data_IF_619914991013
#
_entry.id   IF_619914991013
#
_cell.length_a   1.000
_cell.length_b   1.000
_cell.length_c   1.000
_cell.angle_alpha   90.00
_cell.angle_beta   90.00
_cell.angle_gamma   90.00
#
_symmetry.space_group_name_H-M   'P 1'
#
loop_
_entity.id
_entity.type
_entity.pdbx_description
1 polymer ?
#
# COMPACT_ATOMS: atom_id res chain seq x y z
N UNK A 1 6.69 7.67 -91.25
CA UNK A 1 5.41 7.73 -89.55
C UNK A 1 4.62 6.10 -89.47
N UNK A 2 5.10 6.34 -88.35
CA UNK A 2 4.62 5.15 -88.01
C UNK A 2 3.40 4.67 -86.80
N UNK A 3 2.68 3.61 -86.82
CA UNK A 3 1.12 3.50 -86.06
C UNK A 3 1.18 3.67 -84.41
N UNK A 4 2.10 4.27 -83.49
CA UNK A 4 3.17 4.44 -82.23
C UNK A 4 2.48 5.93 -81.33
N UNK A 5 2.21 6.73 -82.31
CA UNK A 5 1.54 8.57 -81.92
C UNK A 5 0.36 8.27 -81.80
N UNK A 6 -0.80 7.25 -82.63
CA UNK A 6 -1.55 7.64 -82.64
C UNK A 6 -2.73 6.93 -81.42
N UNK A 7 -2.16 5.91 -80.80
CA UNK A 7 -2.64 5.22 -79.34
C UNK A 7 -2.44 6.12 -78.15
N UNK A 8 -1.15 6.40 -78.57
CA UNK A 8 -0.45 7.27 -77.37
C UNK A 8 -1.65 9.10 -77.03
N UNK A 9 -1.84 9.19 -77.76
CA UNK A 9 -2.85 10.72 -77.99
C UNK A 9 -4.33 10.28 -77.36
N UNK A 10 -4.49 8.91 -77.84
CA UNK A 10 -6.31 8.64 -76.86
C UNK A 10 -6.19 8.40 -75.79
N UNK A 11 -4.71 7.90 -74.90
CA UNK A 11 -4.48 7.52 -73.58
C UNK A 11 -4.55 8.71 -72.84
N UNK A 12 -3.43 10.05 -73.42
CA UNK A 12 -3.42 10.92 -72.78
C UNK A 12 -4.90 12.09 -72.89
N UNK A 13 -5.80 11.59 -73.95
CA UNK A 13 -7.23 12.02 -74.14
C UNK A 13 -7.95 11.63 -72.46
N UNK A 14 -7.87 10.26 -72.75
CA UNK A 14 -8.63 9.36 -71.44
C UNK A 14 -8.37 9.51 -70.27
N UNK A 15 -7.09 10.36 -69.91
CA UNK A 15 -6.39 10.66 -68.49
C UNK A 15 -7.08 11.75 -68.08
N UNK A 16 -7.29 12.88 -68.94
CA UNK A 16 -7.99 14.37 -69.06
C UNK A 16 -9.40 14.32 -68.79
N UNK A 17 -10.25 13.25 -68.57
CA UNK A 17 -11.59 13.21 -68.16
C UNK A 17 -11.84 12.26 -67.00
N UNK A 18 -11.02 12.30 -66.09
CA UNK A 18 -11.44 11.84 -64.74
C UNK A 18 -12.80 12.42 -64.19
N UNK A 19 -13.78 13.13 -64.84
CA UNK A 19 -14.48 13.52 -64.31
C UNK A 19 -14.98 12.89 -62.79
N UNK A 20 -15.04 13.47 -61.54
CA UNK A 20 -15.52 12.58 -60.77
C UNK A 20 -17.09 12.57 -60.53
N UNK A 21 -17.81 11.79 -60.99
CA UNK A 21 -19.09 11.37 -61.43
C UNK A 21 -19.69 10.86 -59.89
N UNK A 22 -18.97 11.94 -58.99
CA UNK A 22 -19.69 11.64 -57.82
C UNK A 22 -19.22 12.62 -56.54
N UNK A 23 -19.77 14.03 -56.48
CA UNK A 23 -19.29 14.83 -55.59
C UNK A 23 -19.40 14.32 -54.00
N UNK A 24 -18.04 15.17 -53.40
CA UNK A 24 -18.34 14.46 -51.67
C UNK A 24 -19.19 15.12 -51.08
N UNK A 25 -19.87 14.43 -49.84
CA UNK A 25 -20.79 14.73 -49.15
C UNK A 25 -21.34 16.14 -48.77
N UNK A 26 -19.95 16.70 -48.25
CA UNK A 26 -20.15 18.35 -48.00
C UNK A 26 -20.60 18.85 -49.27
N UNK A 27 -20.22 19.19 -50.36
CA UNK A 27 -20.65 20.23 -51.95
C UNK A 27 -21.86 19.23 -52.47
N UNK A 28 -22.16 17.73 -52.45
CA UNK A 28 -23.36 17.16 -52.93
C UNK A 28 -24.47 17.54 -52.45
N UNK A 29 -25.01 18.29 -51.07
CA UNK A 29 -25.94 18.59 -50.28
C UNK A 29 -26.17 20.35 -50.56
N UNK A 30 -25.44 20.66 -51.76
CA UNK A 30 -25.44 21.95 -52.43
C UNK A 30 -26.32 21.71 -53.66
N UNK A 31 -26.33 20.92 -54.52
CA UNK A 31 -26.99 20.58 -55.64
C UNK A 31 -27.82 19.53 -55.07
N UNK A 32 -28.11 18.46 -54.25
CA UNK A 32 -28.87 17.63 -53.85
C UNK A 32 -29.95 17.79 -52.57
N UNK A 33 -30.74 18.41 -52.68
CA UNK A 33 -32.09 19.09 -51.65
C UNK A 33 -32.93 17.60 -51.61
N UNK A 34 -31.65 16.48 -50.67
CA UNK A 34 -32.60 15.63 -50.00
C UNK A 34 -33.24 16.45 -48.69
N UNK A 35 -34.82 16.19 -48.30
CA UNK A 35 -35.49 16.28 -46.95
C UNK A 35 -34.70 15.02 -46.33
N UNK A 36 -34.69 15.30 -45.26
CA UNK A 36 -34.32 15.05 -43.87
C UNK A 36 -35.18 13.78 -43.97
N UNK A 37 -34.84 12.22 -43.19
CA UNK A 37 -35.61 11.07 -42.78
C UNK A 37 -35.45 11.21 -41.01
N UNK A 38 -34.92 11.92 -40.67
CA UNK A 38 -35.14 12.13 -39.00
C UNK A 38 -36.49 13.20 -38.79
N UNK A 39 -36.56 13.59 -37.35
CA UNK A 39 -38.48 14.13 -37.07
C UNK A 39 -39.81 13.95 -37.98
N UNK A 40 -39.59 12.21 -38.30
CA UNK A 40 -40.54 11.86 -38.77
C UNK A 40 -41.43 11.59 -37.62
N UNK A 41 -42.97 10.77 -38.54
CA UNK A 41 -44.26 10.48 -37.42
C UNK A 41 -43.75 8.79 -37.14
N UNK A 42 -43.92 8.36 -36.27
CA UNK A 42 -43.26 7.17 -35.73
C UNK A 42 -41.32 6.26 -35.94
N UNK A 43 -40.91 7.55 -35.57
CA UNK A 43 -39.61 6.98 -36.20
C UNK A 43 -39.06 6.12 -35.29
N UNK A 44 -39.03 5.93 -34.32
CA UNK A 44 -38.80 5.54 -32.97
C UNK A 44 -39.52 3.86 -32.91
N UNK A 45 -40.41 3.76 -34.40
CA UNK A 45 -40.72 2.17 -35.03
C UNK A 45 -39.84 1.61 -35.58
N UNK A 46 -38.78 2.09 -36.14
CA UNK A 46 -37.55 1.55 -37.08
C UNK A 46 -36.37 1.52 -36.37
N UNK A 47 -35.62 0.21 -36.92
CA UNK A 47 -34.11 0.29 -36.56
C UNK A 47 -33.27 1.22 -36.66
N UNK A 48 -32.60 1.61 -35.36
CA UNK A 48 -31.84 2.74 -35.13
C UNK A 48 -30.85 2.91 -35.97
N UNK A 49 -30.72 3.72 -37.05
CA UNK A 49 -29.69 4.01 -37.74
C UNK A 49 -28.78 5.33 -38.01
N UNK A 50 -27.55 4.75 -37.79
CA UNK A 50 -26.33 6.19 -37.53
C UNK A 50 -26.79 7.62 -38.16
N UNK A 51 -27.06 7.09 -39.53
CA UNK A 51 -27.56 8.43 -40.85
C UNK A 51 -28.25 9.21 -40.42
N UNK A 52 -29.59 8.56 -40.23
CA UNK A 52 -30.73 9.25 -39.49
C UNK A 52 -30.82 9.92 -38.07
N UNK A 53 -30.67 9.01 -37.23
CA UNK A 53 -30.62 9.42 -35.02
C UNK A 53 -29.34 10.79 -35.29
N UNK A 54 -28.39 9.92 -35.66
CA UNK A 54 -27.36 10.87 -35.15
C UNK A 54 -26.32 11.79 -36.21
N UNK A 55 -26.59 11.82 -37.45
CA UNK A 55 -26.43 12.32 -38.68
C UNK A 55 -26.94 13.57 -39.46
N UNK A 56 -28.74 12.80 -39.61
CA UNK A 56 -29.40 13.82 -39.78
C UNK A 56 -30.18 14.62 -38.58
N UNK A 57 -29.93 14.46 -37.48
CA UNK A 57 -30.35 14.93 -36.21
C UNK A 57 -29.02 14.46 -35.30
N UNK A 58 -29.78 15.16 -33.68
CA UNK A 58 -28.73 15.36 -32.60
C UNK A 58 -29.65 14.34 -31.95
N UNK A 59 -28.83 12.95 -31.82
CA UNK A 59 -29.61 11.48 -30.90
C UNK A 59 -28.55 11.93 -29.57
N UNK A 60 -29.92 11.01 -28.82
CA UNK A 60 -29.54 10.97 -27.42
C UNK A 60 -28.80 9.36 -26.47
N UNK A 61 -28.69 9.30 -25.47
CA UNK A 61 -27.82 8.18 -25.33
C UNK A 61 -28.61 7.00 -25.74
N UNK A 62 -29.87 6.58 -25.82
CA UNK A 62 -30.52 5.72 -25.57
C UNK A 62 -30.84 5.28 -27.33
N UNK A 63 -31.04 6.34 -27.93
CA UNK A 63 -30.89 6.25 -29.50
C UNK A 63 -29.64 5.65 -30.20
N UNK A 64 -28.73 6.20 -29.27
CA UNK A 64 -26.98 5.84 -29.88
C UNK A 64 -26.47 4.64 -29.16
N UNK A 65 -27.27 3.89 -28.39
CA UNK A 65 -27.40 2.71 -27.14
C UNK A 65 -28.07 1.48 -28.00
N UNK A 66 -29.12 1.77 -28.94
CA UNK A 66 -29.34 0.82 -30.00
C UNK A 66 -29.11 1.01 -31.24
N UNK A 67 -28.08 1.59 -31.89
CA UNK A 67 -27.23 1.76 -33.00
C UNK A 67 -26.16 1.02 -32.92
N UNK A 68 -25.35 0.82 -31.79
CA UNK A 68 -24.13 -0.07 -31.37
C UNK A 68 -24.29 -1.20 -30.64
N UNK A 69 -25.50 -1.65 -29.90
CA UNK A 69 -25.68 -2.70 -28.88
C UNK A 69 -25.08 -2.92 -27.46
N UNK A 70 -24.02 -1.83 -27.21
CA UNK A 70 -22.84 -2.12 -26.46
C UNK A 70 -22.47 -0.85 -25.98
N UNK A 71 -22.58 -0.61 -24.37
CA UNK A 71 -22.11 0.99 -23.85
C UNK A 71 -21.15 0.86 -24.23
N UNK A 72 -20.31 0.25 -24.07
CA UNK A 72 -18.79 1.07 -24.59
C UNK A 72 -18.54 1.31 -25.67
N UNK A 73 -18.90 0.46 -26.61
CA UNK A 73 -18.98 1.20 -28.11
C UNK A 73 -19.48 2.35 -28.59
N UNK A 74 -20.60 2.12 -27.82
CA UNK A 74 -21.47 3.32 -27.86
C UNK A 74 -20.91 4.73 -27.41
N UNK A 75 -20.00 5.11 -25.80
CA UNK A 75 -19.81 5.98 -25.61
C UNK A 75 -18.05 6.09 -26.12
N UNK A 76 -17.66 5.49 -27.39
CA UNK A 76 -16.42 5.75 -27.67
C UNK A 76 -17.01 6.45 -28.70
N UNK A 77 -18.40 5.70 -29.83
CA UNK A 77 -18.62 6.21 -30.75
C UNK A 77 -19.45 8.18 -30.70
N UNK A 78 -19.62 8.22 -29.52
CA UNK A 78 -20.34 9.23 -29.52
C UNK A 78 -19.12 10.04 -29.16
N UNK A 79 -18.04 10.07 -28.30
CA UNK A 79 -17.10 11.12 -28.28
C UNK A 79 -16.63 11.90 -29.34
N UNK A 80 -16.34 10.91 -30.15
CA UNK A 80 -16.21 10.95 -31.85
C UNK A 80 -16.74 11.86 -32.37
N UNK A 81 -17.75 12.50 -31.86
CA UNK A 81 -19.03 13.19 -32.63
C UNK A 81 -19.55 14.16 -32.20
N UNK A 82 -19.64 14.10 -31.12
CA UNK A 82 -19.81 15.73 -30.28
C UNK A 82 -18.46 16.54 -30.21
N UNK A 83 -17.07 16.43 -29.85
CA UNK A 83 -16.37 16.98 -29.73
C UNK A 83 -15.15 16.37 -30.71
N UNK A 84 -15.21 15.29 -31.05
CA UNK A 84 -14.12 14.38 -31.54
C UNK A 84 -12.82 14.21 -31.45
N UNK A 85 -12.17 12.89 -31.85
CA UNK A 85 -11.01 12.59 -31.41
C UNK A 85 -10.06 13.64 -30.52
N UNK A 86 -9.97 14.05 -29.38
CA UNK A 86 -8.88 14.88 -29.03
C UNK A 86 -7.42 14.24 -29.10
N UNK A 87 -7.39 13.11 -29.73
CA UNK A 87 -6.09 12.34 -29.06
C UNK A 87 -4.86 12.17 -30.62
N UNK A 88 -6.15 12.75 -31.68
CA UNK A 88 -5.38 13.08 -33.48
C UNK A 88 -4.75 14.20 -32.60
N UNK A 89 -4.79 15.24 -32.37
CA UNK A 89 -3.50 16.07 -31.79
C UNK A 89 -2.18 15.80 -31.20
N UNK A 90 -2.38 14.19 -30.95
CA UNK A 90 -1.00 13.75 -30.16
C UNK A 90 -0.56 14.76 -29.03
N UNK A 91 -1.72 14.86 -28.17
CA UNK A 91 -1.39 15.99 -27.24
C UNK A 91 -0.76 15.50 -26.04
N UNK A 92 -0.26 14.47 -25.74
CA UNK A 92 0.77 13.05 -24.64
C UNK A 92 1.95 13.29 -24.87
N UNK A 93 2.46 13.75 -25.05
CA UNK A 93 4.02 13.90 -25.34
C UNK A 93 5.20 12.81 -24.22
N UNK A 94 6.34 12.50 -24.03
CA UNK A 94 7.03 11.73 -23.38
C UNK A 94 6.71 10.54 -24.02
N UNK A 95 6.08 9.84 -25.06
CA UNK A 95 5.09 8.80 -24.99
C UNK A 95 4.34 8.10 -23.73
N UNK A 96 3.15 9.29 -23.35
CA UNK A 96 2.64 8.79 -22.94
C UNK A 96 0.65 8.33 -23.79
N UNK A 97 0.27 7.47 -22.93
CA UNK A 97 -0.63 7.03 -23.95
C UNK A 97 -1.83 7.86 -23.99
N UNK A 98 -2.17 8.39 -25.34
CA UNK A 98 -3.79 9.20 -25.12
C UNK A 98 -5.05 7.86 -25.26
N UNK A 99 -5.84 8.61 -24.48
CA UNK A 99 -7.29 8.36 -24.67
C UNK A 99 -8.09 9.68 -24.84
N UNK A 100 -9.07 9.57 -25.86
CA UNK A 100 -10.58 9.97 -26.04
C UNK A 100 -11.55 10.05 -24.75
N UNK A 101 -12.14 11.44 -24.75
CA UNK A 101 -13.25 11.55 -23.39
C UNK A 101 -14.14 12.43 -23.75
N UNK A 102 -15.24 12.64 -22.85
CA UNK A 102 -15.75 13.92 -23.06
C UNK A 102 -16.05 14.53 -21.86
N UNK A 103 -15.68 16.07 -21.45
CA UNK A 103 -14.95 16.63 -22.47
C UNK A 103 -13.53 16.40 -22.56
N UNK A 104 -12.95 16.40 -23.85
CA UNK A 104 -11.65 16.07 -24.32
C UNK A 104 -10.74 14.88 -23.69
N UNK A 105 -9.55 14.97 -23.80
CA UNK A 105 -8.60 13.80 -23.67
C UNK A 105 -8.22 13.09 -22.27
N UNK A 106 -7.59 12.27 -21.59
CA UNK A 106 -6.60 11.87 -20.89
C UNK A 106 -5.19 11.18 -21.26
N UNK A 107 -4.14 11.96 -20.54
CA UNK A 107 -2.80 11.36 -21.00
C UNK A 107 -2.16 9.99 -20.02
N UNK A 108 -2.02 9.17 -20.20
CA UNK A 108 -1.92 8.16 -19.38
C UNK A 108 0.04 8.10 -19.81
N UNK A 109 0.76 9.09 -18.63
CA UNK A 109 2.03 8.92 -18.28
C UNK A 109 2.49 8.10 -18.20
N UNK A 110 4.20 7.89 -19.16
CA UNK A 110 4.93 6.84 -18.49
C UNK A 110 5.90 7.16 -17.49
N UNK A 111 6.53 6.14 -16.45
CA UNK A 111 6.99 5.87 -15.08
C UNK A 111 8.39 7.32 -16.04
N UNK A 112 8.75 8.42 -14.83
CA UNK A 112 9.25 9.20 -15.49
C UNK A 112 8.48 10.55 -15.80
N UNK A 113 7.56 10.76 -16.30
CA UNK A 113 6.48 11.66 -16.48
C UNK A 113 4.97 12.20 -16.19
N UNK A 114 4.60 13.03 -16.03
CA UNK A 114 3.60 13.86 -15.06
C UNK A 114 2.69 15.28 -16.09
N UNK A 115 1.84 15.46 -15.23
CA UNK A 115 1.21 16.53 -16.39
C UNK A 115 0.25 16.60 -17.02
N UNK A 116 -0.73 17.42 -17.56
CA UNK A 116 -1.73 16.60 -17.98
C UNK A 116 -1.95 16.17 -19.49
N UNK A 117 -0.56 16.46 -19.48
CA UNK A 117 -0.18 16.36 -21.17
C UNK A 117 1.20 15.29 -21.47
N UNK A 118 1.72 14.84 -20.00
CA UNK A 118 2.88 14.09 -19.44
C UNK A 118 4.10 15.33 -19.81
N UNK A 119 3.63 16.30 -20.04
CA UNK A 119 5.18 17.52 -19.83
C UNK A 119 6.25 17.36 -18.93
N UNK A 120 5.34 17.17 -17.75
CA UNK A 120 6.53 17.73 -16.77
C UNK A 120 7.64 16.26 -16.38
N UNK A 121 8.66 16.22 -16.97
CA UNK A 121 9.80 15.55 -16.47
C UNK A 121 9.02 15.03 -14.95
N UNK A 122 9.29 14.26 -14.55
CA UNK A 122 9.66 13.63 -13.07
C UNK A 122 10.88 13.49 -12.87
N UNK A 123 12.21 14.35 -12.71
CA UNK A 123 13.38 13.48 -12.10
C UNK A 123 13.48 12.42 -10.86
N UNK A 124 13.98 11.16 -11.60
CA UNK A 124 14.01 9.86 -11.25
C UNK A 124 14.04 10.51 -9.83
N UNK A 125 15.12 11.47 -9.10
CA UNK A 125 15.68 11.85 -7.88
C UNK A 125 15.06 11.25 -6.20
N UNK A 126 13.89 10.92 -6.43
CA UNK A 126 13.13 9.88 -5.32
C UNK A 126 12.66 8.75 -5.62
N UNK A 127 12.15 8.62 -6.55
CA UNK A 127 11.79 7.38 -7.34
C UNK A 127 12.78 6.31 -7.60
N UNK A 128 13.88 6.41 -7.62
CA UNK A 128 15.25 5.92 -7.58
C UNK A 128 15.73 5.74 -6.06
N UNK A 129 15.81 4.66 -5.83
CA UNK A 129 16.57 4.42 -4.29
C UNK A 129 16.14 5.11 -3.12
N UNK A 130 15.27 5.73 -3.10
CA UNK A 130 14.64 6.81 -2.03
C UNK A 130 15.51 8.07 -2.06
N UNK A 131 16.43 8.08 -2.99
CA UNK A 131 17.28 9.80 -3.55
C UNK A 131 18.17 9.17 -2.54
N UNK A 132 18.76 7.92 -2.23
CA UNK A 132 19.44 7.72 -1.03
C UNK A 132 19.19 7.93 0.30
N UNK A 133 18.18 8.48 0.77
CA UNK A 133 17.78 8.86 1.73
C UNK A 133 17.72 7.62 2.56
N UNK A 134 17.82 7.75 4.10
CA UNK A 134 17.68 6.45 4.86
C UNK A 134 16.47 6.67 5.39
N UNK A 135 15.62 7.66 5.82
CA UNK A 135 14.26 7.60 5.94
C UNK A 135 13.79 8.18 5.00
N UNK A 136 13.13 9.29 5.01
CA UNK A 136 12.21 10.25 3.65
C UNK A 136 12.49 10.93 2.50
N UNK A 137 12.35 10.74 1.66
CA UNK A 137 12.60 11.20 0.30
C UNK A 137 11.41 12.34 -0.08
N UNK A 138 12.21 13.70 -0.76
CA UNK A 138 11.24 15.00 -0.98
C UNK A 138 11.63 15.69 -1.82
N UNK A 139 11.09 16.37 -3.22
CA UNK A 139 11.73 16.91 -4.00
C UNK A 139 11.60 18.27 -4.10
N UNK A 140 12.45 19.02 -3.66
CA UNK A 140 12.95 20.52 -3.65
C UNK A 140 13.60 21.21 -4.36
N UNK A 141 13.02 22.16 -5.32
CA UNK A 141 13.74 22.92 -6.42
C UNK A 141 14.69 21.80 -7.32
N UNK A 142 14.14 20.98 -7.61
CA UNK A 142 14.43 19.93 -8.77
C UNK A 142 15.84 19.26 -7.69
N UNK A 143 15.80 19.31 -6.74
CA UNK A 143 17.00 18.69 -5.79
C UNK A 143 16.27 17.41 -4.33
N UNK A 144 16.97 16.67 -4.47
CA UNK A 144 16.56 15.79 -3.39
C UNK A 144 16.65 15.84 -1.92
N UNK A 145 15.90 16.34 -0.63
CA UNK A 145 15.87 16.91 0.42
C UNK A 145 15.37 15.41 1.33
N UNK A 146 16.37 15.06 1.73
CA UNK A 146 15.65 14.00 3.37
C UNK A 146 14.92 14.33 4.42
N UNK A 147 14.12 14.22 4.75
CA UNK A 147 14.23 14.10 6.31
C UNK A 147 13.64 12.47 6.96
N UNK A 148 13.86 12.87 8.52
CA UNK A 148 14.07 11.69 9.38
C UNK A 148 12.89 11.46 9.96
N UNK A 149 12.53 9.89 10.44
CA UNK A 149 11.31 9.79 11.40
C UNK A 149 11.78 10.36 12.57
N UNK A 150 10.67 10.61 13.61
CA UNK A 150 11.03 10.70 14.88
C UNK A 150 11.70 10.63 16.24
N UNK A 151 12.46 10.89 16.71
CA UNK A 151 13.52 10.64 17.77
C UNK A 151 14.84 10.76 16.42
N UNK A 152 14.82 10.88 14.81
CA UNK A 152 16.07 10.77 14.45
C UNK A 152 16.57 12.13 13.95
N UNK A 153 17.81 12.13 13.42
CA UNK A 153 18.27 13.91 12.78
C UNK A 153 19.38 13.09 11.80
N UNK A 154 19.37 14.50 10.56
CA UNK A 154 19.80 13.80 9.41
C UNK A 154 21.48 14.11 9.41
N UNK A 155 22.17 13.40 8.75
CA UNK A 155 23.48 13.57 9.08
C UNK A 155 24.15 14.39 8.47
N UNK A 156 25.68 14.77 8.52
CA UNK A 156 26.08 15.58 7.54
C UNK A 156 26.48 15.55 6.22
N UNK A 157 26.25 14.37 6.06
CA UNK A 157 26.02 13.67 3.98
C UNK A 157 24.55 14.07 3.59
N UNK A 158 23.61 14.38 4.43
CA UNK A 158 22.24 15.19 4.12
C UNK A 158 21.48 13.86 3.78
N UNK A 159 21.70 12.89 3.87
CA UNK A 159 21.23 11.34 3.63
C UNK A 159 20.72 10.77 4.61
N UNK A 160 21.88 10.17 5.40
CA UNK A 160 21.32 9.42 6.48
C UNK A 160 20.85 9.58 7.94
N UNK A 161 19.67 9.12 8.69
CA UNK A 161 19.14 8.94 9.62
C UNK A 161 19.96 8.65 11.52
N UNK A 162 21.14 9.79 11.60
CA UNK A 162 21.42 8.88 12.78
C UNK A 162 20.42 9.82 13.91
N UNK A 163 20.92 9.95 15.36
CA UNK A 163 19.74 9.50 16.62
C UNK A 163 20.93 9.21 17.92
N UNK A 164 20.59 10.09 19.08
CA UNK A 164 21.17 10.13 20.44
C UNK A 164 20.57 9.81 21.10
N UNK A 165 19.16 9.12 21.15
CA UNK A 165 18.60 8.59 21.56
C UNK A 165 18.45 7.14 21.57
N UNK A 166 18.91 6.62 22.88
CA UNK A 166 18.84 4.88 23.29
C UNK A 166 18.06 4.19 22.71
N UNK A 167 16.42 5.32 22.89
CA UNK A 167 15.16 3.85 22.67
C UNK A 167 15.05 4.66 21.38
N UNK A 168 15.23 5.20 20.22
CA UNK A 168 14.57 5.31 19.08
C UNK A 168 13.53 4.68 18.55
N UNK A 169 12.56 5.25 17.59
CA UNK A 169 12.00 4.08 17.19
C UNK A 169 12.61 3.13 16.18
N UNK A 170 11.67 2.19 15.95
CA UNK A 170 11.77 1.04 15.01
C UNK A 170 13.23 0.92 15.14
N UNK A 171 14.12 0.36 16.31
CA UNK A 171 15.31 -0.07 16.02
C UNK A 171 15.85 -0.93 17.12
N UNK A 172 15.39 -2.26 16.38
CA UNK A 172 16.04 -3.53 16.84
C UNK A 172 17.19 -3.32 17.60
N UNK A 173 18.08 -3.97 18.54
CA UNK A 173 18.97 -3.88 18.87
C UNK A 173 19.34 -5.38 18.68
N UNK A 174 20.09 -6.11 17.67
CA UNK A 174 20.69 -7.19 16.88
C UNK A 174 21.41 -8.07 18.32
N UNK A 175 21.46 -9.18 18.63
CA UNK A 175 22.05 -9.78 19.62
C UNK A 175 23.97 -9.36 19.08
N UNK A 176 24.03 -9.39 17.83
CA UNK A 176 25.24 -8.82 17.44
C UNK A 176 25.97 -7.50 18.23
N UNK A 177 25.19 -6.62 19.21
CA UNK A 177 25.35 -5.64 19.41
C UNK A 177 25.74 -5.63 20.98
N UNK A 178 25.18 -6.77 21.58
CA UNK A 178 25.21 -6.88 23.16
C UNK A 178 26.63 -6.78 23.70
N UNK A 179 27.75 -7.36 22.74
CA UNK A 179 29.56 -6.93 23.30
C UNK A 179 29.64 -5.39 23.76
N UNK A 180 28.70 -4.79 23.66
CA UNK A 180 29.33 -3.03 24.08
C UNK A 180 28.82 -2.55 25.41
N UNK A 181 27.67 -3.10 26.22
CA UNK A 181 27.01 -3.53 26.86
C UNK A 181 27.33 -3.93 28.67
N UNK A 182 28.32 -4.86 28.21
CA UNK A 182 29.10 -5.41 29.40
C UNK A 182 30.06 -4.83 29.37
N UNK A 183 30.94 -3.30 30.01
CA UNK A 183 32.18 -3.17 30.35
C UNK A 183 32.01 -1.95 31.49
N UNK A 184 31.19 -1.56 32.18
CA UNK A 184 31.99 -0.34 32.91
C UNK A 184 31.09 -0.45 34.62
N UNK A 185 31.22 -1.61 35.63
CA UNK A 185 31.25 -1.49 36.99
C UNK A 185 32.39 -1.20 37.12
N UNK A 186 32.88 -0.71 37.80
CA UNK A 186 34.37 -0.25 38.81
C UNK A 186 33.76 -0.87 39.99
N UNK A 187 35.19 -1.72 40.14
CA UNK A 187 35.33 -2.17 41.44
C UNK A 187 37.01 -2.38 41.04
N UNK A 188 37.50 -2.42 42.62
CA UNK A 188 39.03 -2.02 42.15
C UNK A 188 39.71 -3.50 43.27
N UNK A 189 40.03 -4.39 42.64
CA UNK A 189 40.49 -5.53 42.82
C UNK A 189 42.26 -6.17 42.86
N UNK A 190 43.05 -6.52 43.50
CA UNK A 190 44.69 -6.30 43.32
C UNK A 190 45.01 -7.75 42.47
N UNK A 191 46.32 -7.68 42.08
CA UNK A 191 47.44 -7.77 41.75
C UNK A 191 47.20 -9.18 41.22
N UNK A 192 48.50 -9.94 40.56
CA UNK A 192 49.09 -11.61 40.27
C UNK A 192 48.09 -12.80 39.97
N UNK A 193 48.42 -13.95 39.38
CA UNK A 193 49.73 -14.07 38.91
C UNK A 193 49.84 -14.24 37.31
N UNK A 194 51.21 -14.57 37.02
CA UNK A 194 52.37 -14.88 35.90
C UNK A 194 51.25 -16.45 35.29
N UNK A 195 51.24 -17.08 34.37
CA UNK A 195 51.66 -17.96 33.56
C UNK A 195 51.63 -17.78 32.53
N UNK A 196 52.83 -18.30 31.52
CA UNK A 196 53.33 -18.21 29.92
C UNK A 196 52.40 -19.36 29.05
N UNK A 197 51.75 -18.36 28.11
CA UNK A 197 50.64 -19.10 27.02
C UNK A 197 50.97 -20.01 26.10
N UNK A 198 50.34 -20.07 25.35
CA UNK A 198 50.58 -20.85 24.06
C UNK A 198 49.57 -20.51 23.04
N UNK A 199 49.71 -20.80 21.60
CA UNK A 199 48.34 -20.19 20.69
C UNK A 199 48.52 -21.82 20.33
N UNK A 200 46.98 -21.76 21.05
CA UNK A 200 46.29 -22.72 20.16
C UNK A 200 45.12 -22.66 19.18
N UNK A 201 45.24 -22.73 17.66
CA UNK A 201 44.59 -22.94 16.69
C UNK A 201 43.22 -23.69 16.97
N UNK A 202 42.53 -23.39 17.62
CA UNK A 202 41.18 -24.27 17.91
C UNK A 202 40.51 -24.69 16.82
N UNK A 203 40.47 -24.37 15.60
CA UNK A 203 39.23 -25.11 14.39
C UNK A 203 38.04 -26.13 14.94
N UNK A 204 37.38 -26.16 15.42
CA UNK A 204 36.26 -26.55 15.80
C UNK A 204 35.03 -26.44 14.72
N UNK A 205 35.02 -27.38 13.86
CA UNK A 205 33.85 -27.92 12.75
C UNK A 205 32.83 -28.29 13.88
N UNK A 206 31.53 -27.88 14.64
CA UNK A 206 30.54 -28.38 14.76
C UNK A 206 29.38 -28.99 13.88
N UNK A 207 28.84 -30.31 13.71
CA UNK A 207 28.33 -30.81 13.09
C UNK A 207 26.83 -29.95 13.54
N UNK A 208 25.88 -29.87 12.22
CA UNK A 208 24.48 -28.98 12.06
C UNK A 208 23.52 -30.67 12.34
N UNK A 209 23.25 -30.82 13.85
CA UNK A 209 22.17 -31.95 14.00
C UNK A 209 21.10 -31.72 13.90
N UNK A 210 20.66 -30.77 12.32
CA UNK A 210 19.35 -30.44 12.26
C UNK A 210 18.44 -31.53 12.19
N UNK A 211 17.40 -31.48 13.46
CA UNK A 211 16.42 -32.20 13.56
C UNK A 211 15.19 -32.15 14.77
N UNK A 212 14.93 -31.14 15.27
CA UNK A 212 13.37 -31.16 15.59
C UNK A 212 12.18 -30.40 15.29
N UNK A 213 11.82 -30.24 13.58
CA UNK A 213 11.12 -29.84 12.75
C UNK A 213 9.51 -29.96 13.10
N UNK A 214 9.03 -29.34 14.08
CA UNK A 214 7.59 -29.29 14.60
C UNK A 214 6.96 -28.40 15.19
N UNK A 215 5.73 -27.42 14.60
CA UNK A 215 4.66 -26.92 14.94
C UNK A 215 5.38 -25.69 15.40
N UNK A 216 5.66 -24.72 14.00
CA UNK A 216 5.45 -23.23 14.22
C UNK A 216 3.86 -22.59 14.43
N UNK A 217 3.27 -21.80 15.16
CA UNK A 217 1.76 -21.64 15.53
C UNK A 217 1.82 -20.07 16.45
N UNK A 218 1.14 -19.35 15.83
CA UNK A 218 0.29 -18.52 14.46
C UNK A 218 0.57 -19.48 13.42
N UNK A 219 -0.04 -19.49 12.41
CA UNK A 219 -0.04 -20.36 11.31
C UNK A 219 0.76 -20.60 10.71
N UNK A 220 1.97 -21.82 11.40
CA UNK A 220 3.36 -21.72 10.09
C UNK A 220 3.91 -20.41 10.58
N UNK A 221 4.24 -19.62 11.26
CA UNK A 221 4.99 -18.47 12.12
C UNK A 221 5.59 -18.61 13.05
N UNK A 222 6.53 -18.14 13.48
CA UNK A 222 7.52 -18.69 14.92
C UNK A 222 7.57 -17.18 16.20
N UNK A 223 7.96 -17.98 17.24
CA UNK A 223 8.02 -17.18 18.48
C UNK A 223 8.95 -15.86 18.20
N UNK A 224 8.48 -14.82 18.83
CA UNK A 224 9.09 -13.84 18.57
C UNK A 224 10.22 -13.56 19.54
N UNK A 225 11.47 -13.54 19.61
CA UNK A 225 12.40 -13.82 20.03
C UNK A 225 12.66 -11.98 21.14
N UNK A 226 13.06 -12.22 22.59
CA UNK A 226 13.11 -11.24 23.54
C UNK A 226 13.74 -9.84 22.90
N UNK A 227 12.94 -8.85 22.80
CA UNK A 227 13.25 -7.50 22.08
C UNK A 227 13.10 -7.44 20.72
N UNK A 228 12.94 -8.65 20.02
CA UNK A 228 12.35 -8.42 18.42
C UNK A 228 11.01 -8.03 17.90
N UNK A 229 10.20 -7.83 18.72
CA UNK A 229 8.92 -6.98 18.93
C UNK A 229 8.62 -6.17 19.50
N UNK A 230 9.32 -5.35 20.07
CA UNK A 230 9.19 -4.55 21.30
C UNK A 230 8.33 -3.50 21.11
N UNK A 231 7.26 -3.41 20.05
CA UNK A 231 6.55 -2.57 19.57
C UNK A 231 4.81 -2.69 20.07
N UNK A 232 5.37 -4.00 20.17
CA UNK A 232 3.67 -4.96 20.56
C UNK A 232 3.50 -4.59 21.77
N UNK A 233 1.81 -4.01 21.68
CA UNK A 233 1.28 -3.90 23.02
C UNK A 233 -0.09 -4.94 23.22
N UNK A 234 -0.28 -5.55 23.88
CA UNK A 234 -1.46 -6.63 24.05
C UNK A 234 -2.50 -6.06 24.64
N UNK A 235 -3.80 -5.83 24.40
CA UNK A 235 -5.50 -5.38 25.08
C UNK A 235 -5.64 -6.07 25.79
N UNK A 236 -5.69 -6.12 27.20
CA UNK A 236 -6.66 -6.88 28.04
C UNK A 236 -7.74 -6.44 28.54
N UNK A 237 -8.95 -7.09 28.40
CA UNK A 237 -9.96 -6.28 28.92
C UNK A 237 -10.06 -7.09 31.07
N UNK A 238 -11.09 -6.28 31.10
CA UNK A 238 -11.75 -6.36 32.44
C UNK A 238 -11.92 -7.64 33.09
N UNK A 239 -11.49 -8.94 32.30
CA UNK A 239 -11.64 -10.56 33.23
C UNK A 239 -10.05 -10.63 32.76
N UNK A 240 -9.00 -9.60 32.75
CA UNK A 240 -7.42 -10.28 32.18
C UNK A 240 -7.29 -11.46 31.07
N UNK A 241 -8.10 -11.34 30.07
CA UNK A 241 -8.13 -12.13 28.82
C UNK A 241 -8.15 -11.07 27.99
N UNK A 242 -6.30 -11.52 27.16
CA UNK A 242 -6.48 -10.51 25.92
C UNK A 242 -6.67 -10.57 25.16
N UNK A 243 -7.77 -9.62 24.54
CA UNK A 243 -8.44 -9.88 23.19
C UNK A 243 -8.18 -9.35 21.92
N UNK A 244 -7.35 -8.27 21.97
CA UNK A 244 -6.54 -7.93 20.93
C UNK A 244 -5.41 -7.27 20.97
N UNK A 245 -4.67 -7.26 19.83
CA UNK A 245 -2.87 -6.40 19.89
C UNK A 245 -3.54 -4.71 20.03
N UNK A 246 -1.98 -4.32 20.01
CA UNK A 246 -1.58 -2.50 19.18
C UNK A 246 -0.05 -2.56 18.81
N UNK A 247 0.24 -1.46 18.41
CA UNK A 247 1.50 -1.28 18.19
C UNK A 247 1.38 0.35 19.34
N UNK A 248 3.16 0.09 19.79
CA UNK A 248 3.58 1.72 20.53
C UNK A 248 3.94 2.80 19.23
N UNK A 249 3.43 3.84 18.95
CA UNK A 249 3.91 5.05 18.38
C UNK A 249 5.06 5.94 18.91
N UNK A 250 4.21 6.28 20.19
CA UNK A 250 5.57 7.05 21.41
C UNK A 250 5.10 6.79 22.61
N UNK A 251 5.34 7.61 23.59
CA UNK A 251 5.36 7.49 25.14
C UNK A 251 3.95 7.62 25.45
N UNK A 252 3.11 7.91 24.95
CA UNK A 252 1.58 8.06 25.18
C UNK A 252 0.21 7.19 24.24
N UNK A 253 0.82 6.83 23.07
CA UNK A 253 -0.30 6.45 22.10
C UNK A 253 0.16 4.97 21.70
N UNK A 254 -1.01 4.19 21.94
CA UNK A 254 -0.92 3.01 21.06
C UNK A 254 -1.76 2.94 19.77
N UNK A 255 -1.16 2.67 18.49
CA UNK A 255 -2.20 2.34 17.46
C UNK A 255 -2.69 0.75 17.59
N UNK A 256 -4.31 0.97 17.17
CA UNK A 256 -4.56 -0.62 16.87
C UNK A 256 -6.08 -0.32 16.37
N UNK A 257 -6.98 -1.22 16.16
CA UNK A 257 -8.06 -1.20 15.35
C UNK A 257 -9.65 -0.45 16.10
N UNK A 258 -10.36 -0.18 15.25
CA UNK A 258 -11.45 0.51 15.71
C UNK A 258 -12.92 -0.57 16.43
N UNK A 259 -12.70 -1.83 15.20
CA UNK A 259 -13.67 -2.83 15.82
C UNK A 259 -13.20 -3.90 17.24
N UNK A 260 -11.31 -3.39 17.64
CA UNK A 260 -11.74 -3.94 19.38
C UNK A 260 -12.45 -3.19 20.46
N UNK A 261 -12.13 -1.56 20.02
CA UNK A 261 -12.30 -0.85 21.22
C UNK A 261 -14.07 -0.86 21.99
N UNK A 262 -14.76 -1.81 21.03
CA UNK A 262 -16.61 -2.03 21.43
C UNK A 262 -16.13 -3.51 22.13
N UNK A 263 -15.57 -4.03 22.52
CA UNK A 263 -15.42 -5.29 22.97
C UNK A 263 -15.69 -5.67 24.60
N UNK A 264 -15.29 -4.57 24.96
CA UNK A 264 -14.84 -4.90 26.60
C UNK A 264 -15.01 -3.63 27.36
N UNK A 265 -15.73 -3.72 28.58
CA UNK A 265 -15.89 -2.13 29.31
C UNK A 265 -14.97 -1.14 29.83
N UNK A 266 -13.70 -1.96 29.99
CA UNK A 266 -12.72 -1.42 30.68
C UNK A 266 -11.34 -1.68 29.35
N UNK A 267 -10.44 -0.98 29.21
CA UNK A 267 -9.04 -1.94 28.47
C UNK A 267 -7.76 -1.31 29.43
N UNK A 268 -7.50 -2.39 29.79
CA UNK A 268 -5.89 -2.53 30.08
C UNK A 268 -4.42 -2.44 29.05
N UNK A 269 -3.59 -2.11 28.69
CA UNK A 269 -2.95 -2.03 28.13
C UNK A 269 -0.94 -2.57 28.80
N UNK A 270 -1.17 -3.88 28.53
CA UNK A 270 0.83 -4.76 28.48
C UNK A 270 1.42 -4.74 27.61
N UNK A 271 1.97 -3.88 27.84
CA UNK A 271 3.68 -3.94 27.27
C UNK A 271 5.20 -4.56 27.59
N UNK A 272 5.56 -5.34 26.56
CA UNK A 272 7.09 -5.68 26.65
C UNK A 272 6.72 -7.22 27.52
N UNK A 273 5.30 -8.01 26.86
CA UNK A 273 5.04 -9.28 27.15
C UNK A 273 5.28 -10.45 26.62
N UNK A 274 5.75 -11.63 26.14
CA UNK A 274 6.51 -12.89 25.66
C UNK A 274 5.05 -13.77 25.78
N UNK A 275 5.30 -14.24 27.26
CA UNK A 275 4.22 -15.33 27.48
C UNK A 275 3.38 -14.94 29.16
N UNK A 276 2.01 -14.61 28.52
CA UNK A 276 1.18 -14.58 29.59
C UNK A 276 0.90 -15.24 30.76
N UNK A 277 1.74 -16.37 30.32
CA UNK A 277 1.50 -17.49 32.09
C UNK A 277 2.69 -17.24 32.69
N UNK A 278 3.53 -16.14 32.09
CA UNK A 278 4.99 -15.83 32.84
C UNK A 278 4.92 -14.70 33.33
N UNK A 279 4.92 -13.84 34.63
CA UNK A 279 5.90 -12.90 34.95
C UNK A 279 7.34 -12.44 34.93
N UNK A 280 7.51 -11.88 33.75
CA UNK A 280 9.23 -12.26 33.47
C UNK A 280 9.90 -10.72 34.34
N UNK A 281 8.65 -9.87 34.85
CA UNK A 281 9.27 -8.65 35.54
C UNK A 281 9.90 -7.44 34.55
N UNK A 282 9.20 -7.58 33.37
CA UNK A 282 9.82 -6.24 32.51
C UNK A 282 8.54 -5.97 32.14
N UNK A 283 7.40 -6.71 31.90
CA UNK A 283 6.15 -6.34 31.79
C UNK A 283 5.15 -4.87 32.16
N UNK A 284 5.40 -3.87 31.27
CA UNK A 284 4.34 -2.63 32.17
C UNK A 284 2.95 -2.41 31.35
N UNK A 285 2.04 -2.10 32.61
CA UNK A 285 0.44 -2.15 32.35
C UNK A 285 0.46 -0.82 32.66
N UNK A 286 0.07 -0.84 31.23
CA UNK A 286 -0.49 0.85 31.52
C UNK A 286 -2.40 1.06 31.34
N UNK A 287 -2.80 2.35 32.67
CA UNK A 287 -4.21 2.74 32.51
C UNK A 287 -4.40 3.52 31.36
N UNK A 288 -5.89 3.22 30.50
CA UNK A 288 -6.05 3.98 29.29
C UNK A 288 -6.84 5.18 30.32
N UNK A 289 -6.70 6.20 29.09
CA UNK A 289 -7.03 7.60 29.41
C UNK A 289 -8.27 7.81 28.88
N UNK A 290 -8.07 7.75 27.11
CA UNK A 290 -8.79 7.75 26.45
C UNK A 290 -8.54 7.02 24.91
N UNK A 291 -9.70 6.61 24.74
CA UNK A 291 -10.14 5.89 23.14
C UNK A 291 -10.40 6.87 22.52
N UNK A 292 -9.55 6.77 21.06
CA UNK A 292 -9.70 7.51 20.06
C UNK A 292 -9.95 6.83 18.86
N UNK A 293 -11.18 6.37 18.68
CA UNK A 293 -11.50 5.64 17.08
C UNK A 293 -11.93 6.87 15.64
N UNK A 294 -11.53 6.32 14.95
CA UNK A 294 -11.43 7.00 13.49
C UNK A 294 -13.31 7.38 13.49
N UNK A 295 -13.37 8.77 13.23
CA UNK A 295 -14.91 8.95 12.99
C UNK A 295 -15.80 8.53 11.89
N UNK A 296 -15.11 7.82 11.17
CA UNK A 296 -15.80 7.12 10.00
C UNK A 296 -15.77 5.73 9.99
N UNK A 297 -15.48 5.55 11.02
CA UNK A 297 -15.33 4.17 11.03
C UNK A 297 -16.71 3.22 10.94
N UNK A 298 -16.31 2.13 10.39
CA UNK A 298 -18.17 1.33 9.77
C UNK A 298 -17.75 -0.05 9.78
N UNK A 299 -18.74 -0.56 11.02
CA UNK A 299 -18.34 -1.50 11.54
C UNK A 299 -19.29 -2.88 10.75
N UNK A 300 -19.74 -2.70 9.59
CA UNK A 300 -20.48 -3.87 8.91
C UNK A 300 -18.67 -4.05 7.87
N UNK A 301 -18.59 -3.21 7.16
CA UNK A 301 -17.11 -3.65 6.47
C UNK A 301 -15.88 -3.55 6.71
N UNK A 302 -15.51 -3.15 8.04
CA UNK A 302 -14.42 -2.24 8.81
C UNK A 302 -13.98 -1.27 8.09
N UNK A 303 -14.15 -0.63 7.27
CA UNK A 303 -13.92 0.79 6.89
C UNK A 303 -13.81 1.95 7.41
N UNK A 304 -11.91 2.43 7.57
CA UNK A 304 -11.84 3.05 8.49
C UNK A 304 -11.43 2.49 10.02
N UNK A 305 -11.25 1.05 9.69
CA UNK A 305 -10.80 0.13 10.96
C UNK A 305 -9.52 0.45 11.94
N UNK A 306 -9.51 2.16 12.39
CA UNK A 306 -8.40 2.22 12.89
C UNK A 306 -8.97 3.13 14.46
N UNK A 307 -7.92 3.05 15.42
CA UNK A 307 -8.07 3.78 16.55
C UNK A 307 -6.86 4.18 17.22
N UNK A 308 -6.64 4.78 18.08
CA UNK A 308 -5.77 5.57 19.15
C UNK A 308 -6.06 5.28 20.48
N UNK A 309 -5.13 4.42 21.03
CA UNK A 309 -5.41 4.18 22.62
C UNK A 309 -4.35 5.96 23.13
N UNK A 310 -5.12 6.58 23.88
CA UNK A 310 -4.05 7.19 24.92
C UNK A 310 -4.27 7.08 26.44
N UNK A 311 -2.80 6.51 26.12
CA UNK A 311 -2.39 5.86 27.86
C UNK A 311 -2.44 7.38 28.76
N UNK A 312 -2.49 6.70 30.06
CA UNK A 312 -2.82 8.07 31.67
C UNK A 312 -1.03 8.58 31.99
N UNK A 313 -0.10 7.65 31.92
CA UNK A 313 1.28 7.49 32.20
C UNK A 313 2.18 6.86 31.23
N UNK A 314 3.15 8.06 31.04
CA UNK A 314 4.04 8.02 29.69
C UNK A 314 4.73 6.28 30.19
N UNK A 315 4.85 5.67 29.04
CA UNK A 315 5.91 4.59 28.93
C UNK A 315 7.32 5.06 29.18
N UNK A 316 7.75 3.81 29.94
CA UNK A 316 9.62 4.24 30.15
C UNK A 316 10.05 3.09 29.04
N UNK A 317 10.33 3.57 28.36
CA UNK A 317 11.12 2.58 26.83
C UNK A 317 11.96 1.75 27.69
N UNK A 318 12.36 0.65 27.00
CA UNK A 318 13.37 -0.75 27.46
C UNK A 318 14.05 -0.94 26.05
N UNK A 319 14.82 -2.12 26.11
CA UNK A 319 15.06 -3.34 24.99
C UNK A 319 14.22 -3.95 24.66
N UNK A 320 13.27 -4.42 25.28
CA UNK A 320 11.88 -4.56 25.45
C UNK A 320 10.81 -4.18 25.12
N UNK A 321 10.36 -2.46 25.04
CA UNK A 321 9.21 -1.65 24.73
C UNK A 321 9.93 -0.67 23.84
N UNK A 322 9.84 -0.52 23.31
CA UNK A 322 9.96 0.32 21.95
C UNK A 322 9.18 0.88 20.98
N UNK A 323 8.53 2.62 20.20
CA UNK A 323 7.60 2.58 19.20
C UNK A 323 8.50 1.98 18.22
N UNK A 324 7.32 1.54 17.52
CA UNK A 324 7.55 1.62 15.75
C UNK A 324 7.46 2.79 15.18
N UNK A 325 8.26 2.85 14.41
CA UNK A 325 8.02 4.64 13.37
C UNK A 325 7.09 5.16 12.56
N UNK A 326 6.61 5.43 12.70
CA UNK A 326 5.41 5.98 11.86
C UNK A 326 5.84 6.65 10.40
N UNK A 327 6.09 6.42 9.08
CA UNK A 327 5.69 7.06 8.19
C UNK A 327 5.42 8.31 7.47
N UNK A 328 6.18 8.55 6.65
CA UNK A 328 5.60 9.82 5.81
C UNK A 328 4.75 9.09 4.74
N UNK A 329 3.51 9.43 4.46
CA UNK A 329 2.11 8.66 3.08
C UNK A 329 3.09 8.14 1.88
N UNK A 330 3.47 9.01 1.14
CA UNK A 330 4.37 8.69 0.34
C UNK A 330 5.38 7.66 0.41
N UNK A 331 6.36 7.90 1.36
CA UNK A 331 7.26 7.13 1.51
C UNK A 331 6.84 5.55 1.91
N UNK A 332 5.55 5.56 2.49
CA UNK A 332 4.94 3.94 2.91
C UNK A 332 4.47 3.34 1.92
N UNK A 333 3.84 4.55 0.61
CA UNK A 333 3.22 3.89 -0.65
C UNK A 333 3.93 3.56 -1.71
N UNK A 334 5.83 4.07 -1.89
CA UNK A 334 6.52 4.22 -3.07
C UNK A 334 7.50 3.49 -2.51
N UNK A 335 7.96 3.23 -1.19
CA UNK A 335 8.73 2.25 -0.97
C UNK A 335 8.23 1.01 -0.18
N UNK A 336 8.09 1.37 1.67
CA UNK A 336 7.63 0.44 2.38
C UNK A 336 7.10 -0.78 1.70
N UNK A 337 5.42 -0.36 0.64
CA UNK A 337 4.92 -1.15 0.47
C UNK A 337 5.04 -1.72 -1.11
N UNK A 338 6.52 -1.60 -1.28
CA UNK A 338 7.04 -2.21 -2.20
C UNK A 338 8.45 -3.06 -2.19
N UNK A 339 8.52 -2.99 -0.55
CA UNK A 339 9.56 -3.90 -0.26
C UNK A 339 9.09 -5.71 -0.16
N UNK A 340 9.37 -6.90 -0.30
CA UNK A 340 8.96 -7.89 -0.63
C UNK A 340 7.53 -8.48 0.28
N UNK A 341 8.32 -8.24 2.13
CA UNK A 341 7.70 -8.70 3.09
C UNK A 341 7.73 -7.69 4.21
N UNK A 342 6.46 -7.56 4.89
CA UNK A 342 6.17 -6.92 6.22
C UNK A 342 6.16 -7.96 7.14
N UNK A 343 6.73 -7.32 8.13
CA UNK A 343 6.24 -8.71 10.02
C UNK A 343 4.81 -8.20 10.65
N UNK A 344 4.21 -9.15 10.62
CA UNK A 344 2.90 -9.20 12.05
C UNK A 344 3.56 -10.17 13.06
N UNK A 345 3.35 -9.30 14.23
CA UNK A 345 3.12 -9.71 15.38
C UNK A 345 1.82 -10.19 16.55
N UNK A 346 2.07 -10.97 17.38
CA UNK A 346 0.85 -10.98 17.74
C UNK A 346 0.09 -12.21 18.94
N UNK A 347 -0.68 -12.32 19.85
CA UNK A 347 -0.81 -13.49 20.30
C UNK A 347 -1.70 -14.12 20.21
N UNK A 348 -2.63 -13.66 18.91
CA UNK A 348 -3.81 -14.62 18.09
C UNK A 348 -3.91 -16.27 18.31
N UNK A 349 -4.78 -16.50 17.38
CA UNK A 349 -4.91 -18.00 17.62
C UNK A 349 -4.42 -18.62 16.69
N UNK A 350 -3.48 -20.05 17.14
CA UNK A 350 -2.78 -20.57 16.40
C UNK A 350 -3.10 -21.51 14.81
N UNK A 351 -4.78 -21.35 14.74
CA UNK A 351 -4.98 -21.77 13.65
C UNK A 351 -6.75 -21.62 13.85
N UNK A 352 -7.03 -21.07 12.55
CA UNK A 352 -8.44 -20.67 12.70
C UNK A 352 -9.52 -21.49 13.77
N UNK A 353 -10.25 -20.72 14.71
CA UNK A 353 -11.02 -21.58 15.24
C UNK A 353 -10.84 -22.12 16.61
N UNK A 354 -8.81 -21.88 16.49
CA UNK A 354 -8.00 -22.47 17.62
C UNK A 354 -8.20 -22.39 19.32
N UNK A 355 -7.23 -22.63 19.70
CA UNK A 355 -6.70 -21.64 20.40
C UNK A 355 -5.72 -20.61 20.81
N UNK A 356 -6.08 -19.72 21.21
CA UNK A 356 -5.16 -18.08 21.70
C UNK A 356 -3.56 -18.90 21.48
N UNK A 357 -2.52 -17.98 21.19
CA UNK A 357 -1.39 -18.04 21.76
C UNK A 357 -1.38 -17.42 23.56
N UNK A 358 -0.20 -18.04 24.46
CA UNK A 358 0.27 -17.39 25.42
C UNK A 358 1.34 -16.74 24.69
N UNK A 359 2.18 -17.56 24.29
CA UNK A 359 3.38 -16.44 23.89
C UNK A 359 3.43 -16.04 22.52
N UNK A 360 4.31 -14.80 22.09
CA UNK A 360 4.02 -13.78 21.09
C UNK A 360 4.86 -14.23 20.38
N UNK A 361 4.38 -14.31 19.18
CA UNK A 361 4.50 -14.69 17.62
C UNK A 361 4.45 -14.19 16.70
N UNK A 362 5.33 -14.44 15.56
CA UNK A 362 5.21 -13.40 14.52
C UNK A 362 5.16 -14.16 12.93
N UNK A 363 5.26 -14.04 12.16
CA UNK A 363 5.09 -14.02 10.85
C UNK A 363 5.80 -12.79 9.85
N UNK A 364 6.97 -13.30 8.95
CA UNK A 364 7.02 -12.70 7.83
C UNK A 364 5.64 -12.84 6.53
N UNK A 365 4.79 -12.29 6.00
CA UNK A 365 4.30 -11.60 4.74
C UNK A 365 4.25 -11.00 3.66
N UNK A 366 4.27 -11.71 2.60
CA UNK A 366 4.50 -10.48 1.11
C UNK A 366 3.03 -9.91 1.33
N UNK A 367 3.40 -8.64 0.51
CA UNK A 367 2.65 -8.11 -0.17
C UNK A 367 1.91 -8.04 -1.04
N UNK A 368 0.48 -7.81 -1.12
CA UNK A 368 -0.01 -8.66 -2.53
C UNK A 368 -0.89 -7.89 -2.92
N UNK A 369 -0.94 -7.79 -4.30
CA UNK A 369 -1.11 -6.54 -5.70
C UNK A 369 -2.61 -6.74 -5.39
N UNK A 370 -3.20 -5.02 -5.72
CA UNK A 370 -4.39 -4.78 -5.17
C UNK A 370 -5.81 -5.48 -5.83
N UNK A 371 -5.48 -6.21 -7.22
CA UNK A 371 -5.93 -6.48 -8.14
C UNK A 371 -6.84 -7.72 -7.37
N UNK A 372 -5.54 -8.91 -7.15
CA UNK A 372 -5.55 -10.32 -6.48
C UNK A 372 -6.09 -10.32 -5.20
N UNK A 373 -5.57 -9.22 -4.35
CA UNK A 373 -6.45 -8.70 -3.23
C UNK A 373 -7.80 -8.55 -3.30
N UNK A 374 -8.46 -8.05 -4.22
CA UNK A 374 -9.65 -7.69 -4.68
C UNK A 374 -10.69 -8.94 -4.89
N UNK A 375 -9.64 -9.65 -5.93
CA UNK A 375 -10.48 -10.54 -6.73
C UNK A 375 -10.57 -12.32 -5.42
N UNK A 376 -9.46 -12.15 -5.04
CA UNK A 376 -9.82 -12.87 -3.89
C UNK A 376 -10.55 -12.89 -2.48
N UNK A 377 -11.06 -11.68 -2.69
CA UNK A 377 -12.40 -11.68 -1.73
C UNK A 377 -13.98 -11.26 -2.02
N UNK A 378 -14.35 -11.55 -1.38
CA UNK A 378 -15.96 -11.86 -1.28
C UNK A 378 -16.49 -10.57 -0.56
N UNK A 379 -15.90 -9.66 0.11
CA UNK A 379 -15.94 -8.71 0.51
C UNK A 379 -15.44 -7.46 -0.16
N UNK A 380 -15.76 -5.81 0.10
CA UNK A 380 -15.61 -5.05 -0.51
C UNK A 380 -14.03 -4.64 0.10
N UNK A 381 -12.91 -4.70 -0.51
CA UNK A 381 -11.58 -4.25 0.35
C UNK A 381 -11.17 -2.77 -0.05
N UNK A 382 -11.55 -1.81 0.17
CA UNK A 382 -11.54 -0.68 -0.06
C UNK A 382 -9.86 -0.12 -0.03
N UNK A 383 -9.96 1.01 -1.07
CA UNK A 383 -8.51 2.07 -1.29
C UNK A 383 -8.42 2.87 0.11
N UNK A 384 -8.05 1.84 1.66
CA UNK A 384 -7.67 2.10 2.83
C UNK A 384 -7.33 1.11 3.62
N UNK A 385 -7.25 -0.35 2.73
CA UNK A 385 -6.88 -1.75 2.85
C UNK A 385 -6.21 -2.23 1.98
N UNK A 386 -5.10 -2.98 2.38
CA UNK A 386 -3.91 -4.08 1.87
C UNK A 386 -3.81 -5.23 2.31
N UNK A 387 -3.63 -6.20 1.45
CA UNK A 387 -3.68 -7.78 1.46
C UNK A 387 -2.13 -8.08 2.13
N UNK A 388 -2.03 -9.15 2.55
CA UNK A 388 -0.66 -9.42 2.93
C UNK A 388 -1.14 -10.82 3.66
N UNK A 389 -0.04 -11.77 2.91
CA UNK A 389 -0.26 -13.54 3.03
C UNK A 389 0.24 -14.08 1.77
N UNK A 390 0.31 -15.64 2.20
CA UNK A 390 0.71 -16.54 0.92
C UNK A 390 -0.54 -17.34 0.45
N UNK A 391 -0.58 -17.48 -0.84
CA UNK A 391 -1.80 -17.96 -1.45
C UNK A 391 -2.17 -19.39 -1.49
N UNK A 392 -1.12 -20.32 -1.08
CA UNK A 392 -0.97 -21.71 -1.00
C UNK A 392 -0.22 -22.41 -0.05
N UNK A 393 0.62 -21.43 0.97
CA UNK A 393 0.75 -22.25 2.30
C UNK A 393 -0.07 -21.60 3.66
N UNK A 394 -0.20 -22.64 4.67
CA UNK A 394 -1.02 -22.58 5.58
C UNK A 394 -0.18 -21.27 6.27
N UNK A 395 -0.36 -19.91 6.29
CA UNK A 395 0.46 -18.71 7.17
C UNK A 395 -0.42 -17.37 6.79
N UNK A 396 -1.29 -17.44 7.84
CA UNK A 396 -1.40 -16.06 7.92
C UNK A 396 -2.13 -15.52 9.51
N UNK A 397 -2.50 -13.95 9.71
CA UNK A 397 -2.42 -13.71 11.07
C UNK A 397 -4.03 -14.38 11.67
N UNK A 398 -4.21 -14.16 12.66
CA UNK A 398 -5.84 -15.29 12.98
C UNK A 398 -6.49 -13.68 14.34
N UNK A 399 -7.21 -14.70 14.61
CA UNK A 399 -8.61 -14.24 15.57
C UNK A 399 -7.32 -13.81 16.69
N UNK A 400 -7.47 -12.54 17.53
CA UNK A 400 -6.92 -12.28 18.77
C UNK A 400 -5.42 -11.45 18.17
N UNK A 401 -5.13 -11.04 16.96
CA UNK A 401 -4.33 -10.71 16.38
C UNK A 401 -4.87 -9.13 16.07
N UNK A 402 -6.23 -9.10 15.87
CA UNK A 402 -7.06 -7.66 15.72
C UNK A 402 -6.42 -6.69 16.43
N UNK A 403 -6.41 -5.71 15.71
CA UNK A 403 -4.99 -4.24 16.32
C UNK A 403 -3.93 -4.31 16.52
N UNK A 404 -3.16 -5.56 16.00
CA UNK A 404 -1.81 -5.47 15.77
C UNK A 404 -1.42 -4.89 15.00
N UNK A 405 -0.01 -4.82 15.19
CA UNK A 405 1.10 -4.22 13.84
C UNK A 405 1.02 -4.90 12.69
N UNK A 406 1.35 -4.63 11.62
CA UNK A 406 2.18 -4.65 10.19
C UNK A 406 2.98 -3.95 9.96
N UNK A 407 4.18 -4.31 10.32
CA UNK A 407 5.57 -3.34 10.00
C UNK A 407 6.41 -3.91 9.12
N UNK A 408 7.02 -2.62 8.50
CA UNK A 408 7.88 -3.36 6.94
C UNK A 408 9.38 -2.65 7.76
N UNK A 409 10.21 -3.08 7.63
CA UNK A 409 12.05 -2.81 7.45
C UNK A 409 12.26 -2.05 6.77
N UNK A 410 12.95 -0.92 6.43
CA UNK A 410 13.71 -0.30 5.69
C UNK A 410 14.95 0.00 6.35
N UNK A 411 16.40 -0.57 5.58
CA UNK A 411 17.67 -0.25 5.66
C UNK A 411 17.70 -1.28 6.99
N UNK A 412 17.72 0.15 8.50
CA UNK A 412 17.91 0.07 9.55
C UNK A 412 17.01 -0.25 10.31
N UNK A 413 16.03 0.34 9.83
CA UNK A 413 14.24 1.41 10.94
C UNK A 413 13.44 0.23 10.42
N UNK A 414 12.25 -0.21 11.54
CA UNK A 414 10.82 -0.37 11.03
C UNK A 414 10.09 0.30 11.75
N UNK A 415 8.86 0.78 10.18
CA UNK A 415 8.03 0.94 9.91
C UNK A 415 7.09 0.45 10.05
N UNK A 416 5.56 1.25 10.96
CA UNK A 416 4.42 0.74 10.79
C UNK A 416 3.66 0.88 9.40
N UNK A 417 3.03 0.22 8.65
CA UNK A 417 2.72 0.12 7.62
C UNK A 417 1.42 -0.33 7.67
N UNK A 418 0.72 -1.33 8.33
CA UNK A 418 -0.70 -1.40 8.04
C UNK A 418 -0.76 -1.85 10.11
N UNK A 419 -2.65 -2.30 10.54
CA UNK A 419 -3.29 -2.80 11.47
C UNK A 419 -4.05 -4.12 11.29
N UNK A 420 -3.20 -5.57 11.95
CA UNK A 420 -4.60 -6.24 11.68
C UNK A 420 -5.82 -5.97 11.94
N UNK A 421 -6.71 -6.08 10.54
CA UNK A 421 -8.27 -5.72 10.41
C UNK A 421 -9.38 -6.92 10.76
N UNK A 422 -9.37 -7.58 9.57
CA UNK A 422 -10.13 -8.92 9.21
C UNK A 422 -9.64 -9.80 8.13
N UNK A 423 -10.23 -10.83 8.13
CA UNK A 423 -9.74 -12.06 7.04
C UNK A 423 -10.83 -12.85 7.01
N UNK A 424 -10.93 -13.48 5.33
CA UNK A 424 -11.91 -14.54 5.43
C UNK A 424 -11.49 -15.95 6.06
N UNK A 425 -11.38 -16.02 7.09
CA UNK A 425 -10.80 -17.50 7.86
C UNK A 425 -9.72 -16.84 8.31
N UNK A 426 -8.56 -18.00 9.13
CA UNK A 426 -7.19 -17.67 8.61
C UNK A 426 -6.58 -18.69 7.83
N UNK A 427 -5.33 -18.38 7.09
CA UNK A 427 -4.57 -19.49 6.11
C UNK A 427 -5.71 -20.04 5.32
N UNK A 428 -6.45 -19.34 4.72
CA UNK A 428 -6.75 -20.11 3.57
C UNK A 428 -6.65 -20.32 2.10
N UNK A 429 -6.47 -21.20 1.82
CA UNK A 429 -5.88 -21.40 0.37
C UNK A 429 -6.69 -20.15 -0.37
N UNK A 430 -5.85 -19.28 -1.02
CA UNK A 430 -6.51 -18.24 -2.04
C UNK A 430 -6.83 -16.96 -1.15
N UNK A 431 -6.49 -16.67 -0.14
CA UNK A 431 -7.50 -16.17 1.00
C UNK A 431 -6.02 -15.09 1.18
N UNK A 432 -6.06 -14.27 1.63
CA UNK A 432 -5.13 -13.49 2.97
C UNK A 432 -5.68 -12.67 4.04
N UNK A 433 -4.66 -11.70 5.10
CA UNK A 433 -5.31 -11.05 5.42
C UNK A 433 -5.30 -9.89 5.35
N UNK A 434 -6.37 -8.89 5.92
CA UNK A 434 -6.88 -7.71 5.26
C UNK A 434 -5.89 -6.77 6.56
N UNK A 435 -5.26 -5.68 6.15
CA UNK A 435 -4.81 -4.80 6.94
C UNK A 435 -5.10 -3.45 6.63
N UNK A 436 -5.31 -2.22 7.52
CA UNK A 436 -5.78 -1.22 7.63
C UNK A 436 -4.67 -0.16 7.38
N UNK A 437 -4.53 0.23 6.09
CA UNK A 437 -3.78 0.68 5.69
C UNK A 437 -2.90 2.00 5.98
N UNK A 438 -1.92 2.31 6.94
CA UNK A 438 -1.73 3.79 7.98
C UNK A 438 -1.06 4.33 6.79
N UNK A 439 -0.36 4.42 5.83
CA UNK A 439 -0.62 5.65 5.02
C UNK A 439 -1.69 6.32 5.27
N UNK A 440 -2.48 5.70 4.79
CA UNK A 440 -4.08 7.04 4.52
C UNK A 440 -5.17 7.21 5.99
N UNK A 441 -3.70 7.23 6.92
CA UNK A 441 -4.52 8.00 8.08
C UNK A 441 -3.21 8.65 9.10
N UNK A 442 -1.78 8.87 8.11
CA UNK A 442 -1.05 9.87 8.64
C UNK A 442 -1.32 11.20 8.83
N UNK A 443 -1.91 11.64 8.37
CA UNK A 443 -2.36 13.18 8.75
C UNK A 443 -3.52 13.26 10.01
N UNK A 444 -4.27 12.20 10.25
CA UNK A 444 -5.19 11.34 11.29
C UNK A 444 -4.85 11.62 12.87
N UNK A 445 -3.48 10.48 12.48
CA UNK A 445 -2.56 10.25 13.67
C UNK A 445 -2.12 11.44 14.08
N UNK A 446 -1.17 12.07 13.25
CA UNK A 446 -0.57 13.55 13.90
C UNK A 446 -1.40 14.40 14.37
N UNK A 447 -2.27 14.54 13.66
CA UNK A 447 -3.05 15.70 14.78
C UNK A 447 -3.79 15.03 15.63
N UNK A 448 -4.61 14.00 15.53
CA UNK A 448 -4.70 13.46 17.23
C UNK A 448 -3.89 12.80 18.02
N UNK A 449 -2.57 12.69 17.90
CA UNK A 449 -1.25 12.60 18.79
C UNK A 449 -0.69 14.20 18.90
N UNK A 450 -1.15 15.05 18.18
CA UNK A 450 -0.69 16.85 18.68
C UNK A 450 -1.69 17.19 19.53
N UNK A 451 -2.93 17.03 19.78
CA UNK A 451 -4.41 17.23 19.46
C UNK A 451 -4.55 17.01 21.36
N UNK A 452 -4.12 15.83 22.03
CA UNK A 452 -4.58 15.19 22.84
C UNK A 452 -3.29 14.82 23.58
#
# INVERSE_FOLDING_TARGET
>A
MTPFTQTCLLLLLLSWVGAEVFLQSQDASQVLNRRRRANSPFEEFRSGNMERECVEERCDREEAREIFENEEKTVIRVSLYIDGDACVSQPCINHGVCKDGIPGYTCFCRPGFQGHNCEIVIPELCEKNNGDCEHFCNVEKNKVRCSCADGYYLGDDGKSCRSNEVFKCGAIKSKKSRSIYIYRQHENGTKNDNVNGTNSVFNNTAETNDYDESSSRIVNGEQCPPGECPWQALLMNEQDVGFCGGTILNEYFILTAAHCMNQSRSIFVILGEIDTKVNESREAIHEVAQVLTHKQYVRETYHNDIALIKLQKPIKFTPFILPACLPEADFAEKVLMREDYGMVSGFGRLREGGVQSTVLMRLSVPYISRAVCIESSKFKVTNRMFCAGYDEEEKDACQGDSGGPHVTRYKSTWFVTGVVSWGEGCARKGKYGIYTQVSKYIPWIRYVMKKF
#
